data_IF_738778755619
#
_entry.id   IF_738778755619
#
_cell.length_a   1.000
_cell.length_b   1.000
_cell.length_c   1.000
_cell.angle_alpha   90.00
_cell.angle_beta   90.00
_cell.angle_gamma   90.00
#
_symmetry.space_group_name_H-M   'P 1'
#
loop_
_entity.id
_entity.type
_entity.pdbx_description
1 polymer ?
#
# COMPACT_ATOMS: atom_id res chain seq x y z
N UNK A 1 32.25 1.08 5.34
CA UNK A 1 30.46 0.67 5.49
C UNK A 1 30.66 -0.62 6.30
N UNK A 2 30.12 -0.63 7.20
CA UNK A 2 29.46 -2.14 7.39
C UNK A 2 28.64 -2.74 7.02
N UNK A 3 28.57 -4.24 6.56
CA UNK A 3 27.47 -4.83 6.02
C UNK A 3 26.52 -4.96 6.96
N UNK A 4 26.10 -5.14 8.13
CA UNK A 4 25.04 -4.52 8.80
C UNK A 4 24.27 -3.21 8.47
N UNK A 5 24.76 -1.83 7.80
CA UNK A 5 23.85 -0.78 8.05
C UNK A 5 23.39 -0.84 6.29
N UNK A 6 24.29 -1.93 5.27
CA UNK A 6 23.73 -1.91 4.28
C UNK A 6 22.08 -3.38 4.32
N UNK A 7 22.54 -4.13 5.31
CA UNK A 7 21.55 -4.77 4.96
C UNK A 7 20.15 -4.07 6.14
N UNK A 8 20.49 -3.69 7.20
CA UNK A 8 19.26 -2.75 7.70
C UNK A 8 18.63 -1.53 6.92
N UNK A 9 19.40 -1.17 5.43
CA UNK A 9 18.82 0.00 4.76
C UNK A 9 17.78 -1.34 3.54
N UNK A 10 18.22 -2.24 2.99
CA UNK A 10 17.46 -2.90 2.21
C UNK A 10 16.53 -3.87 2.83
N UNK A 11 16.55 -4.06 4.54
CA UNK A 11 15.83 -4.38 4.94
C UNK A 11 14.32 -3.74 4.95
N UNK A 12 14.47 -2.50 5.23
CA UNK A 12 14.02 -1.26 5.62
C UNK A 12 12.91 -0.68 3.98
N UNK A 13 13.99 -1.19 3.06
CA UNK A 13 13.55 -0.67 1.81
C UNK A 13 12.32 -1.34 1.81
N UNK A 14 12.33 -3.00 1.60
CA UNK A 14 11.40 -3.90 1.35
C UNK A 14 9.80 -3.64 2.69
N UNK A 15 10.44 -3.02 3.60
CA UNK A 15 9.08 -3.26 4.31
C UNK A 15 8.26 -1.80 3.29
N UNK A 16 9.02 -0.91 2.69
CA UNK A 16 8.36 0.08 2.34
C UNK A 16 7.80 0.29 1.04
N UNK A 17 8.42 -0.90 0.47
CA UNK A 17 8.42 -1.26 -0.97
C UNK A 17 6.69 -2.56 -1.46
N UNK A 18 6.19 -2.62 0.37
CA UNK A 18 5.37 -3.62 0.06
C UNK A 18 3.80 -2.81 -0.05
N UNK A 19 3.71 -1.60 0.66
CA UNK A 19 2.70 -0.27 0.34
C UNK A 19 2.65 -0.13 -1.54
N UNK A 20 3.62 0.38 -1.91
CA UNK A 20 3.60 0.39 -3.69
C UNK A 20 3.25 -0.59 -4.25
N UNK A 21 3.44 -2.00 -4.44
CA UNK A 21 3.69 -2.81 -5.05
C UNK A 21 2.30 -3.29 -4.47
N UNK A 22 1.10 -3.75 -3.62
CA UNK A 22 0.27 -3.52 -3.55
C UNK A 22 -0.58 -3.12 -3.64
N UNK A 23 -0.63 -1.23 -4.23
CA UNK A 23 -1.49 -0.86 -4.42
C UNK A 23 -1.51 -0.63 -5.79
N UNK A 24 -0.02 -1.17 -6.92
CA UNK A 24 0.26 -1.39 -8.21
C UNK A 24 -0.83 -2.52 -8.57
N UNK A 25 -0.24 -3.72 -7.81
CA UNK A 25 -1.30 -5.38 -8.03
C UNK A 25 -2.91 -4.82 -8.31
N UNK A 26 -3.45 -3.16 -7.63
CA UNK A 26 -5.31 -3.14 -6.79
C UNK A 26 -4.99 -2.62 -8.40
N UNK A 27 -4.33 -1.33 -8.48
CA UNK A 27 -4.70 -0.71 -9.86
C UNK A 27 -4.36 -1.36 -11.08
N UNK A 28 -3.69 -2.15 -11.26
CA UNK A 28 -3.50 -3.31 -12.54
C UNK A 28 -5.32 -4.23 -12.54
N UNK A 29 -5.63 -4.67 -11.13
CA UNK A 29 -7.01 -5.18 -11.10
C UNK A 29 -8.22 -4.39 -11.92
N UNK A 30 -7.98 -3.34 -10.91
CA UNK A 30 -9.48 -1.86 -11.38
C UNK A 30 -9.19 -1.75 -12.51
N UNK A 31 -8.16 -1.02 -12.79
CA UNK A 31 -7.99 -0.69 -14.68
C UNK A 31 -8.49 -2.33 -15.59
N UNK A 32 -8.16 -3.60 -15.04
CA UNK A 32 -8.84 -5.04 -15.99
C UNK A 32 -10.56 -4.96 -15.96
N UNK A 33 -11.14 -4.09 -15.31
CA UNK A 33 -12.40 -3.53 -14.98
C UNK A 33 -13.39 -2.73 -15.59
N UNK A 34 -12.66 -1.87 -15.26
CA UNK A 34 -12.88 -0.25 -16.05
C UNK A 34 -12.42 -0.26 -17.29
N UNK A 35 -11.85 -1.15 -18.15
CA UNK A 35 -11.52 -1.25 -19.56
C UNK A 35 -12.31 -1.79 -20.12
N UNK A 36 -13.22 -3.26 -20.16
CA UNK A 36 -14.16 -3.95 -20.60
C UNK A 36 -15.80 -2.97 -20.23
N UNK A 37 -15.63 -2.10 -19.27
CA UNK A 37 -16.69 -1.15 -18.90
C UNK A 37 -17.15 -0.16 -20.14
N UNK A 38 -15.94 0.74 -20.49
CA UNK A 38 -15.56 1.37 -21.37
C UNK A 38 -15.64 0.90 -22.46
N UNK A 39 -15.44 -0.17 -22.98
CA UNK A 39 -15.44 -1.11 -24.14
C UNK A 39 -16.54 -1.28 -24.27
N UNK A 40 -17.64 -1.70 -23.63
CA UNK A 40 -19.10 -1.87 -23.64
C UNK A 40 -20.12 -0.96 -23.74
N UNK A 41 -19.32 0.53 -23.11
CA UNK A 41 -19.78 2.07 -23.60
C UNK A 41 -19.31 2.55 -24.96
N UNK A 42 -18.79 1.93 -25.61
CA UNK A 42 -18.33 2.39 -27.11
C UNK A 42 -16.99 3.31 -27.06
N UNK A 43 -16.12 3.17 -25.91
CA UNK A 43 -15.13 4.09 -25.71
C UNK A 43 -14.19 3.59 -24.87
N UNK A 44 -12.96 4.38 -25.82
CA UNK A 44 -11.40 4.09 -25.38
C UNK A 44 -11.19 4.71 -23.65
N UNK A 45 -10.32 4.53 -22.85
CA UNK A 45 -9.89 4.75 -21.95
C UNK A 45 -8.86 6.36 -22.43
N UNK A 46 -9.53 7.31 -21.43
CA UNK A 46 -8.70 8.74 -21.94
C UNK A 46 -9.26 9.41 -23.17
N UNK A 47 -10.07 9.01 -24.22
CA UNK A 47 -10.62 9.57 -25.56
C UNK A 47 -11.86 10.60 -24.90
N UNK A 48 -12.37 10.18 -24.10
CA UNK A 48 -13.53 10.94 -23.77
C UNK A 48 -13.24 12.12 -22.54
N UNK A 49 -13.33 13.36 -23.37
CA UNK A 49 -13.03 14.78 -22.28
C UNK A 49 -14.37 14.72 -21.15
N UNK A 50 -13.43 15.03 -19.59
CA UNK A 50 -14.48 15.14 -18.75
C UNK A 50 -15.65 15.81 -18.95
N UNK A 51 -16.01 17.04 -19.66
CA UNK A 51 -17.27 18.02 -20.08
C UNK A 51 -17.99 17.52 -20.92
N UNK A 52 -17.63 16.13 -21.63
CA UNK A 52 -18.21 16.07 -22.87
C UNK A 52 -18.61 14.40 -22.31
N UNK A 53 -18.61 13.81 -21.72
CA UNK A 53 -18.06 12.12 -20.75
C UNK A 53 -20.14 11.89 -20.82
N UNK A 54 -20.48 11.01 -21.51
CA UNK A 54 -21.83 10.28 -21.35
C UNK A 54 -22.12 10.12 -19.99
N UNK A 55 -23.02 9.87 -19.88
CA UNK A 55 -23.60 8.90 -18.53
C UNK A 55 -22.94 7.52 -17.90
N UNK A 56 -22.45 7.04 -19.24
CA UNK A 56 -22.01 5.50 -18.76
C UNK A 56 -20.56 5.72 -18.28
N UNK A 57 -19.99 6.64 -19.06
CA UNK A 57 -18.42 6.74 -19.02
C UNK A 57 -18.55 7.42 -17.50
N UNK A 58 -18.87 8.18 -17.04
CA UNK A 58 -18.85 8.42 -15.49
C UNK A 58 -19.26 7.65 -14.75
N UNK A 59 -20.00 6.53 -15.20
CA UNK A 59 -20.10 5.81 -14.40
C UNK A 59 -19.14 4.71 -14.17
N UNK A 60 -18.60 4.31 -15.65
CA UNK A 60 -17.04 3.33 -15.73
C UNK A 60 -16.24 4.26 -14.45
N UNK A 61 -16.00 5.69 -14.96
CA UNK A 61 -14.61 6.16 -13.71
C UNK A 61 -15.15 6.34 -12.62
N UNK A 62 -16.67 6.55 -12.01
CA UNK A 62 -16.97 6.36 -10.98
C UNK A 62 -16.84 4.72 -9.80
N UNK A 63 -17.12 3.73 -10.72
CA UNK A 63 -16.73 2.68 -10.60
C UNK A 63 -15.18 2.02 -10.30
N UNK A 64 -14.23 3.02 -11.03
CA UNK A 64 -12.70 2.95 -10.97
C UNK A 64 -12.75 3.89 -9.80
N UNK A 65 -12.62 4.74 -9.69
CA UNK A 65 -12.39 5.63 -8.33
C UNK A 65 -12.63 5.17 -7.24
N UNK A 66 -14.30 4.15 -6.85
CA UNK A 66 -14.56 3.65 -6.03
C UNK A 66 -13.27 2.41 -5.83
N UNK A 67 -13.04 1.80 -6.78
CA UNK A 67 -12.11 0.60 -6.42
C UNK A 67 -10.64 0.89 -6.36
N UNK A 68 -10.04 2.05 -6.48
CA UNK A 68 -8.72 2.59 -6.16
C UNK A 68 -8.81 2.78 -4.88
N UNK A 69 -10.22 3.38 -4.16
CA UNK A 69 -10.62 4.23 -2.78
C UNK A 69 -9.98 2.78 -2.06
N UNK A 70 -10.92 2.11 -2.28
CA UNK A 70 -10.39 0.62 -1.71
C UNK A 70 -9.21 0.08 -1.59
N UNK A 71 -8.61 0.20 -2.22
CA UNK A 71 -7.00 -0.09 -2.79
C UNK A 71 -6.10 0.53 -1.85
N UNK A 72 -6.61 2.25 -1.61
CA UNK A 72 -6.22 3.07 -0.96
C UNK A 72 -6.18 2.76 0.83
N UNK A 73 -7.38 2.43 1.10
CA UNK A 73 -7.71 2.14 2.42
C UNK A 73 -6.69 1.00 3.00
N UNK A 74 -6.92 -0.27 2.41
CA UNK A 74 -6.15 -1.73 2.14
C UNK A 74 -4.68 -1.64 2.70
N UNK A 75 -4.18 -0.52 1.37
CA UNK A 75 -2.39 -0.46 1.87
C UNK A 75 -2.36 0.39 2.73
N UNK A 76 -3.06 1.42 3.37
CA UNK A 76 -2.87 2.22 4.55
C UNK A 76 -3.04 1.49 5.77
N UNK A 77 -4.45 0.79 5.78
CA UNK A 77 -4.56 -0.36 6.67
C UNK A 77 -3.29 -1.36 7.65
N UNK A 78 -2.67 -1.43 6.10
CA UNK A 78 -1.35 -2.99 6.27
C UNK A 78 -0.33 -1.71 6.72
N UNK A 79 -0.12 -0.57 6.18
CA UNK A 79 1.06 0.46 6.84
C UNK A 79 0.98 0.87 8.36
N UNK A 80 -0.43 0.86 9.02
CA UNK A 80 -0.59 0.91 10.44
C UNK A 80 -0.21 -0.04 10.85
N UNK A 81 -1.02 -1.42 10.46
CA UNK A 81 -0.83 -2.59 11.20
C UNK A 81 1.17 -3.00 11.43
N UNK A 82 1.45 -2.84 10.11
CA UNK A 82 2.98 -2.70 10.50
C UNK A 82 3.74 -2.37 11.49
N UNK A 83 3.37 -1.00 11.32
CA UNK A 83 4.01 -0.20 12.93
C UNK A 83 3.35 -0.97 14.15
N UNK A 84 1.99 -1.21 14.32
CA UNK A 84 1.90 -1.49 15.33
C UNK A 84 2.17 -2.93 16.00
N UNK A 85 2.56 -4.23 15.05
CA UNK A 85 3.49 -5.26 15.21
C UNK A 85 4.80 -4.59 15.49
N UNK A 86 5.49 -3.84 15.03
CA UNK A 86 6.76 -3.41 15.34
C UNK A 86 6.94 -2.69 16.15
N UNK A 87 5.80 -2.35 17.20
CA UNK A 87 6.11 -1.61 18.66
C UNK A 87 5.92 -2.42 19.51
N UNK A 88 4.62 -3.76 19.44
CA UNK A 88 4.82 -4.65 20.02
C UNK A 88 5.96 -5.35 20.30
N UNK A 89 6.23 -5.71 19.44
CA UNK A 89 8.36 -6.47 19.39
C UNK A 89 9.10 -6.04 20.22
N UNK A 90 9.27 -4.17 20.00
CA UNK A 90 10.02 -3.69 20.71
C UNK A 90 9.85 -3.92 22.13
N UNK A 91 8.55 -3.67 22.96
CA UNK A 91 7.73 -3.77 24.14
C UNK A 91 7.96 -5.23 24.69
N UNK A 92 8.25 -6.22 23.44
CA UNK A 92 8.14 -7.51 24.07
C UNK A 92 10.08 -7.65 24.51
N UNK A 93 10.72 -7.12 23.93
CA UNK A 93 12.44 -7.27 24.02
C UNK A 93 12.92 -6.75 25.52
N UNK A 94 12.31 -5.45 25.42
CA UNK A 94 12.37 -4.20 26.92
C UNK A 94 12.10 -4.81 27.91
N UNK A 95 10.89 -5.45 28.24
CA UNK A 95 10.39 -6.78 29.28
C UNK A 95 11.50 -8.09 29.56
N UNK A 96 11.80 -8.41 28.09
CA UNK A 96 12.84 -9.50 28.13
C UNK A 96 14.43 -9.21 28.71
N UNK A 97 14.69 -8.41 28.46
CA UNK A 97 15.84 -7.31 28.92
C UNK A 97 16.01 -7.21 30.23
N UNK A 98 14.94 -6.21 30.74
CA UNK A 98 14.21 -6.52 32.02
C UNK A 98 14.63 -7.42 33.07
N UNK A 99 13.78 -8.77 32.28
CA UNK A 99 14.03 -10.11 33.33
C UNK A 99 15.57 -10.47 33.01
N UNK A 100 16.15 -10.40 32.58
CA UNK A 100 17.82 -10.67 32.32
C UNK A 100 18.66 -10.04 32.89
N UNK A 101 17.95 -9.14 33.54
CA UNK A 101 18.94 -8.31 34.95
C UNK A 101 20.16 -7.26 33.78
N UNK A 102 19.93 -7.00 32.09
CA UNK A 102 21.16 -6.12 31.70
C UNK A 102 20.86 -4.47 31.53
N UNK A 103 20.35 -3.93 32.78
CA UNK A 103 20.14 -2.63 33.08
C UNK A 103 21.74 -2.49 32.73
N UNK A 104 22.76 -2.20 32.25
CA UNK A 104 23.95 -1.41 32.17
C UNK A 104 24.83 -1.96 31.16
N UNK A 105 24.22 -2.45 29.86
CA UNK A 105 24.68 -2.98 28.44
C UNK A 105 24.79 -1.82 27.37
N UNK A 106 23.77 -0.48 27.91
CA UNK A 106 23.56 0.04 27.03
C UNK A 106 24.81 1.57 26.84
N UNK A 107 25.00 1.69 27.61
CA UNK A 107 26.17 2.73 28.18
C UNK A 107 27.58 2.32 27.57
#
# INVERSE_FOLDING_TARGET
>A
MRPVRMFALLAMAIGLTAGPVDYGICQVGCASVVTPCYAAAGATIGTVAAPAAPAAIVACNLAFAMCQAASAVVTLARTAWSRLMASSRKATIYHRSEEMGMHGMWD
#
